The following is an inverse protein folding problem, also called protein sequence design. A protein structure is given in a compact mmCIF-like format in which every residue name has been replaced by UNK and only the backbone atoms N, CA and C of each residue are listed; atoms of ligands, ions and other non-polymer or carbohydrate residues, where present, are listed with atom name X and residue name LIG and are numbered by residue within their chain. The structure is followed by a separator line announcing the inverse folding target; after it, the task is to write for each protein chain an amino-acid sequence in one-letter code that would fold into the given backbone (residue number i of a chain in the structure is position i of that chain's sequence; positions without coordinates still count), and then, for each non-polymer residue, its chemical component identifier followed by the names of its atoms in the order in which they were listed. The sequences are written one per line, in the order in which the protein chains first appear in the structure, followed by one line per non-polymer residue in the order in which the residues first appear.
data_IF_227913011473
#
_entry.id   IF_227913011473
#
_cell.length_a   1.000
_cell.length_b   1.000
_cell.length_c   1.000
_cell.angle_alpha   90.00
_cell.angle_beta   90.00
_cell.angle_gamma   90.00
#
_symmetry.space_group_name_H-M   'P 1'
#
loop_
_entity.id
_entity.type
_entity.pdbx_description
1 polymer ?
#
# COMPACT_ATOMS: atom_id res chain seq x y z
N UNK A 1 15.90 14.50 20.64
CA UNK A 1 15.77 15.50 21.00
C UNK A 1 14.06 15.90 19.93
N UNK A 2 13.17 15.94 20.38
CA UNK A 2 11.63 16.81 20.45
C UNK A 2 12.04 17.51 18.81
N UNK A 3 11.97 17.10 17.48
CA UNK A 3 11.91 17.94 16.31
C UNK A 3 10.93 17.81 15.54
N UNK A 4 10.86 18.95 14.79
CA UNK A 4 9.90 18.76 13.80
C UNK A 4 10.30 17.84 12.32
N UNK A 5 9.51 16.68 11.41
CA UNK A 5 10.40 16.13 10.69
C UNK A 5 9.39 16.75 9.64
N UNK A 6 9.41 16.63 8.57
CA UNK A 6 8.74 16.68 7.33
C UNK A 6 9.07 16.09 5.80
N UNK A 7 8.07 14.73 5.91
CA UNK A 7 8.21 14.18 4.34
C UNK A 7 7.45 14.38 3.60
N UNK A 8 8.26 14.55 2.60
CA UNK A 8 7.92 15.36 1.48
C UNK A 8 7.82 14.09 0.33
N UNK A 9 6.42 14.64 -0.52
CA UNK A 9 5.78 12.76 -1.16
C UNK A 9 6.24 14.31 -2.72
N UNK A 10 7.43 14.02 -2.82
CA UNK A 10 7.85 14.44 -4.17
C UNK A 10 7.08 13.99 -5.74
N UNK A 11 6.61 12.95 -5.36
CA UNK A 11 5.74 12.49 -6.91
C UNK A 11 4.09 12.82 -7.15
N UNK A 12 3.60 13.65 -5.53
CA UNK A 12 2.51 14.81 -5.33
C UNK A 12 2.76 16.40 -5.35
N UNK A 13 3.99 16.25 -4.92
CA UNK A 13 4.00 17.57 -4.75
C UNK A 13 5.52 18.46 -4.92
N UNK A 14 5.35 20.02 -5.52
CA UNK A 14 6.80 20.47 -6.19
C UNK A 14 6.83 21.46 -5.21
N UNK A 15 7.42 21.22 -3.55
CA UNK A 15 7.97 21.99 -2.45
C UNK A 15 8.33 23.55 -3.26
N UNK A 16 7.95 24.50 -3.47
CA UNK A 16 8.63 25.71 -3.76
C UNK A 16 9.19 26.76 -1.98
N UNK A 17 8.49 26.43 -1.51
CA UNK A 17 8.61 26.99 0.11
C UNK A 17 9.53 26.53 0.74
N UNK A 18 10.51 25.37 0.57
CA UNK A 18 11.37 25.00 1.40
C UNK A 18 12.34 25.81 2.21
N UNK A 19 12.77 26.79 1.84
CA UNK A 19 14.01 27.95 2.17
C UNK A 19 13.02 28.54 3.01
N UNK A 20 11.75 28.78 3.51
CA UNK A 20 11.33 29.36 5.00
C UNK A 20 11.00 28.35 6.30
N UNK A 21 11.70 26.95 5.76
CA UNK A 21 12.16 26.19 7.16
C UNK A 21 13.22 26.73 7.51
N UNK A 22 13.47 26.84 8.96
CA UNK A 22 15.18 27.14 9.50
C UNK A 22 16.04 25.39 9.35
N UNK A 23 16.63 25.62 8.94
CA UNK A 23 18.02 24.89 9.23
C UNK A 23 18.18 24.39 10.49
N UNK A 24 18.49 22.78 11.02
CA UNK A 24 18.69 22.65 12.46
C UNK A 24 17.89 22.99 13.33
N UNK A 25 16.36 23.68 12.99
CA UNK A 25 15.20 23.25 13.81
C UNK A 25 14.52 21.90 13.17
N UNK A 26 14.38 22.09 12.33
CA UNK A 26 13.65 20.35 11.64
C UNK A 26 14.53 19.82 10.80
N UNK A 27 14.25 18.24 10.43
CA UNK A 27 14.66 17.48 9.73
C UNK A 27 13.57 17.08 8.10
N UNK A 28 14.32 17.24 7.08
CA UNK A 28 13.58 17.04 5.62
C UNK A 28 13.64 15.64 5.20
N UNK A 29 12.78 14.34 5.06
CA UNK A 29 13.15 13.62 4.24
C UNK A 29 12.22 13.84 2.63
N UNK A 30 13.08 13.82 1.56
CA UNK A 30 12.03 13.86 0.40
C UNK A 30 11.84 12.76 0.01
N UNK A 31 10.84 12.28 -0.38
CA UNK A 31 10.53 10.69 -1.26
C UNK A 31 10.64 10.68 -2.62
N UNK A 32 11.70 10.13 -3.22
CA UNK A 32 11.59 10.31 -4.76
C UNK A 32 11.28 9.38 -5.26
N UNK A 33 10.08 8.99 -6.32
CA UNK A 33 9.59 7.76 -6.99
C UNK A 33 11.00 7.10 -7.54
N UNK A 34 10.63 5.55 -7.68
CA UNK A 34 11.83 4.72 -8.14
C UNK A 34 11.83 5.19 -9.71
N UNK A 35 10.71 5.82 -10.58
CA UNK A 35 10.43 6.27 -11.98
C UNK A 35 11.35 7.66 -11.98
N UNK A 36 11.28 8.49 -10.98
CA UNK A 36 11.81 9.78 -11.08
C UNK A 36 13.02 9.43 -11.73
N UNK A 37 13.80 10.27 -12.46
CA UNK A 37 14.93 10.48 -12.98
C UNK A 37 15.87 11.53 -12.44
N UNK A 38 15.23 12.55 -12.15
CA UNK A 38 16.11 13.88 -11.83
C UNK A 38 14.99 15.01 -10.56
N UNK A 39 16.08 15.49 -9.88
CA UNK A 39 15.33 16.51 -8.98
C UNK A 39 15.71 18.24 -9.39
N UNK A 40 14.67 18.75 -9.36
CA UNK A 40 14.79 20.01 -9.44
C UNK A 40 16.22 20.59 -9.12
N UNK A 41 17.00 21.54 -9.33
CA UNK A 41 18.13 22.18 -9.04
C UNK A 41 17.93 23.34 -8.01
N UNK A 42 16.24 23.74 -8.00
CA UNK A 42 15.94 24.91 -7.15
C UNK A 42 16.04 24.09 -5.95
N UNK A 43 14.84 23.10 -5.75
CA UNK A 43 14.85 22.06 -4.76
C UNK A 43 16.26 21.60 -4.18
N UNK A 44 17.12 21.64 -5.07
CA UNK A 44 18.46 21.21 -4.47
C UNK A 44 19.31 22.23 -3.55
N UNK A 45 19.05 23.53 -3.98
CA UNK A 45 19.14 24.40 -3.50
C UNK A 45 18.74 25.15 -2.47
N UNK A 46 17.77 24.56 -2.22
CA UNK A 46 16.75 24.85 -1.22
C UNK A 46 17.17 24.18 -0.33
N UNK A 47 17.29 22.73 -0.25
CA UNK A 47 17.75 21.79 0.76
C UNK A 47 19.46 21.90 1.07
N UNK A 48 20.45 22.39 0.19
CA UNK A 48 21.84 22.57 0.53
C UNK A 48 21.95 23.11 1.70
N UNK A 49 20.95 24.33 2.44
CA UNK A 49 21.43 24.92 3.69
C UNK A 49 21.03 23.89 5.25
N UNK A 50 19.99 23.15 4.63
CA UNK A 50 20.09 21.81 5.84
C UNK A 50 21.13 20.79 6.10
N UNK A 51 21.85 20.54 5.23
CA UNK A 51 23.15 19.99 5.24
C UNK A 51 22.38 18.62 5.80
N UNK A 52 23.26 17.82 7.51
CA UNK A 52 22.55 16.27 7.18
C UNK A 52 21.04 16.86 7.86
N UNK A 53 20.28 17.61 7.83
CA UNK A 53 19.08 17.30 8.22
C UNK A 53 18.15 17.14 7.12
N UNK A 54 18.86 17.60 6.05
CA UNK A 54 17.68 17.29 4.90
C UNK A 54 18.25 16.13 3.90
N UNK A 55 17.43 15.26 3.70
CA UNK A 55 18.09 13.89 2.67
C UNK A 55 16.93 13.63 1.36
N UNK A 56 17.30 12.88 0.61
CA UNK A 56 16.56 12.13 -0.78
C UNK A 56 16.46 11.04 -0.16
N UNK A 57 14.91 10.50 -0.67
CA UNK A 57 14.91 8.99 0.26
C UNK A 57 14.33 8.46 -1.44
N UNK A 58 15.50 7.76 -2.29
CA UNK A 58 14.82 7.58 -3.51
C UNK A 58 14.20 5.85 -2.71
N UNK A 59 12.83 5.37 -3.08
CA UNK A 59 12.23 4.41 -3.04
C UNK A 59 12.28 3.17 -3.61
N UNK A 60 12.19 2.00 -3.90
CA UNK A 60 12.09 0.89 -4.06
C UNK A 60 11.12 0.70 -4.66
N UNK A 61 10.75 -0.51 -6.32
CA UNK A 61 9.34 -0.76 -6.86
C UNK A 61 8.64 0.66 -7.16
N UNK A 62 8.12 -0.22 -8.31
CA UNK A 62 7.06 0.82 -8.98
C UNK A 62 5.68 0.37 -8.40
N UNK A 63 4.84 1.42 -8.06
CA UNK A 63 3.44 0.27 -7.89
C UNK A 63 2.46 1.64 -7.27
N UNK A 64 1.30 1.74 -7.62
CA UNK A 64 -0.05 2.94 -7.18
C UNK A 64 0.37 3.94 -5.88
N UNK A 65 0.71 2.87 -5.42
CA UNK A 65 0.98 3.95 -3.46
C UNK A 65 2.38 3.57 -3.06
N UNK A 66 3.15 2.95 -3.78
CA UNK A 66 4.75 3.10 -3.32
C UNK A 66 5.17 3.59 -2.59
N UNK A 67 5.46 5.00 -3.30
CA UNK A 67 5.56 5.90 -2.39
C UNK A 67 4.76 6.11 -0.33
N UNK A 68 3.75 6.31 -0.66
CA UNK A 68 3.18 5.85 0.43
C UNK A 68 3.61 5.41 1.60
N UNK A 69 3.61 3.85 0.99
CA UNK A 69 4.02 2.64 2.24
C UNK A 69 5.32 3.13 2.85
N UNK A 70 6.15 3.16 1.69
CA UNK A 70 7.85 4.07 2.42
C UNK A 70 8.06 5.33 3.00
N UNK A 71 6.85 5.80 3.08
CA UNK A 71 6.72 7.41 4.09
C UNK A 71 5.71 6.58 5.69
N UNK A 72 4.65 5.79 5.39
CA UNK A 72 3.72 5.54 6.41
C UNK A 72 5.14 4.49 7.52
N UNK A 73 6.39 3.41 6.74
CA UNK A 73 7.35 2.81 7.22
C UNK A 73 8.60 4.24 7.93
N UNK A 74 8.92 4.74 7.12
CA UNK A 74 10.18 5.38 8.20
C UNK A 74 9.13 6.71 8.98
N UNK A 75 8.19 6.92 8.76
CA UNK A 75 7.60 7.61 10.37
C UNK A 75 7.39 6.36 11.32
N UNK A 76 7.42 5.11 11.24
CA UNK A 76 7.06 4.06 11.72
C UNK A 76 8.82 4.28 12.65
N UNK A 77 9.50 4.25 11.91
CA UNK A 77 11.09 3.82 12.15
C UNK A 77 11.97 5.08 13.11
N UNK A 78 11.63 6.58 12.53
CA UNK A 78 11.84 7.69 13.00
C UNK A 78 10.53 8.41 14.33
N UNK A 79 9.91 7.33 14.31
CA UNK A 79 8.96 8.02 16.24
C UNK A 79 9.71 6.93 16.62
N UNK A 80 10.06 6.00 16.18
CA UNK A 80 11.32 4.87 17.54
C UNK A 80 12.33 5.70 17.64
N UNK A 81 13.08 6.26 16.92
CA UNK A 81 14.59 6.88 16.69
C UNK A 81 14.26 7.87 17.86
N UNK A 82 13.05 9.00 16.98
CA UNK A 82 12.52 10.05 17.99
C UNK A 82 11.37 9.65 18.94
N UNK A 83 11.25 9.72 20.24
CA UNK A 83 10.32 9.64 20.64
C UNK A 83 10.24 11.57 20.98
N UNK A 84 8.75 11.48 21.03
CA UNK A 84 8.07 13.20 20.61
C UNK A 84 7.74 13.72 19.48
N UNK A 85 8.92 13.60 18.89
CA UNK A 85 9.48 14.25 17.16
C UNK A 85 7.70 14.08 16.67
N UNK A 86 7.53 15.62 15.79
CA UNK A 86 5.97 15.97 15.02
C UNK A 86 6.40 15.56 13.28
N UNK A 87 5.64 14.73 12.77
CA UNK A 87 5.83 14.31 11.59
C UNK A 87 4.81 15.35 10.70
N UNK A 88 5.49 16.06 9.65
CA UNK A 88 4.66 16.71 9.08
C UNK A 88 4.63 16.04 7.53
N UNK A 89 3.24 15.43 6.94
CA UNK A 89 3.73 14.70 5.18
C UNK A 89 2.88 16.19 4.78
N UNK A 90 4.01 16.00 3.47
CA UNK A 90 3.41 17.17 2.49
C UNK A 90 2.98 16.33 1.59
N UNK A 91 1.68 16.14 1.19
CA UNK A 91 0.71 15.61 0.34
C UNK A 91 -0.33 16.13 0.06
N UNK A 92 -0.58 16.37 -1.21
CA UNK A 92 -2.16 16.91 -1.49
C UNK A 92 -3.28 15.36 -1.52
N UNK A 93 -2.33 13.99 -1.27
CA UNK A 93 -3.58 13.11 -1.80
C UNK A 93 -4.06 13.02 0.02
N UNK A 94 -5.62 12.58 -0.04
CA UNK A 94 -5.98 12.21 1.48
C UNK A 94 -5.47 10.69 1.49
N UNK A 95 -5.35 10.04 0.51
CA UNK A 95 -4.20 8.29 1.43
C UNK A 95 -3.88 8.25 2.55
N UNK A 96 -3.43 9.70 3.15
CA UNK A 96 -2.60 9.71 4.10
C UNK A 96 -3.49 10.01 5.35
N UNK A 97 -4.70 10.50 5.06
CA UNK A 97 -5.30 10.68 6.55
C UNK A 97 -6.07 9.43 7.09
N UNK A 98 -5.99 8.37 6.70
CA UNK A 98 -6.37 7.12 7.58
C UNK A 98 -5.14 6.67 8.65
N UNK A 99 -3.91 7.02 8.25
CA UNK A 99 -2.64 6.64 8.46
C UNK A 99 -2.59 7.81 9.44
N UNK A 100 -2.55 9.53 9.63
CA UNK A 100 -2.68 10.23 10.24
C UNK A 100 -3.40 9.66 11.80
N UNK A 101 -4.65 9.42 11.50
CA UNK A 101 -5.25 9.09 12.61
C UNK A 101 -5.21 8.06 13.47
N UNK A 102 -4.59 7.17 12.53
CA UNK A 102 -3.59 6.05 13.22
C UNK A 102 -2.74 6.39 14.39
N UNK A 103 -1.53 7.47 13.38
CA UNK A 103 -0.50 7.50 14.48
C UNK A 103 -1.07 8.57 15.33
N UNK A 104 -1.98 9.26 15.84
CA UNK A 104 -2.93 9.64 16.83
C UNK A 104 -3.37 8.84 18.14
N UNK A 105 -3.33 7.32 17.98
CA UNK A 105 -3.86 6.48 18.26
C UNK A 105 -3.11 5.78 19.44
N UNK A 106 -1.58 6.42 18.86
CA UNK A 106 -0.18 5.50 18.97
C UNK A 106 0.60 6.91 19.90
N UNK A 107 -0.02 7.92 19.91
CA UNK A 107 0.23 9.00 20.70
C UNK A 107 1.14 9.77 19.67
N UNK A 108 1.33 9.78 18.41
CA UNK A 108 2.86 10.11 17.52
C UNK A 108 1.59 11.22 16.76
N UNK A 109 2.35 12.69 17.35
CA UNK A 109 2.28 13.58 16.52
C UNK A 109 2.41 13.74 14.61
N UNK A 110 1.40 13.11 14.25
CA UNK A 110 0.99 13.80 12.89
C UNK A 110 0.40 14.65 12.42
N UNK A 111 0.25 15.46 11.10
CA UNK A 111 -0.49 16.03 10.64
C UNK A 111 -0.33 15.82 8.96
N UNK A 112 -1.30 16.21 8.13
CA UNK A 112 -0.92 16.44 6.62
C UNK A 112 -0.94 17.67 6.29
N UNK A 113 -0.03 17.83 5.25
CA UNK A 113 -0.35 19.22 4.57
C UNK A 113 0.01 19.03 3.22
N UNK A 114 -1.08 20.02 2.19
CA UNK A 114 -0.98 20.08 1.04
C UNK A 114 0.04 20.97 0.44
N UNK A 115 0.83 21.82 1.35
CA UNK A 115 2.46 22.48 0.84
C UNK A 115 2.52 22.42 2.07
N UNK A 116 3.80 22.99 1.85
CA UNK A 116 4.90 23.53 2.87
C UNK A 116 4.30 24.53 3.83
N UNK A 117 4.20 24.94 5.14
CA UNK A 117 3.59 26.24 5.61
C UNK A 117 4.22 27.65 5.40
N UNK A 118 3.51 28.20 4.60
CA UNK A 118 4.32 29.74 4.49
C UNK A 118 4.20 30.18 6.14
N UNK A 119 5.25 31.10 6.17
CA UNK A 119 6.28 31.54 7.16
C UNK A 119 4.82 32.34 8.40
N UNK A 120 4.98 31.93 9.74
CA UNK A 120 3.36 31.81 10.60
C UNK A 120 2.67 33.14 10.72
N UNK A 121 2.09 33.77 10.18
CA UNK A 121 1.39 34.62 10.85
C UNK A 121 0.87 34.19 12.17
N UNK A 122 1.18 34.93 13.07
CA UNK A 122 1.47 34.78 14.40
C UNK A 122 -0.47 34.54 15.40
N UNK A 123 -0.08 33.58 15.58
CA UNK A 123 -1.66 33.69 17.25
C UNK A 123 -2.78 34.62 17.04
N UNK A 124 -3.75 34.02 16.40
CA UNK A 124 -4.66 34.21 17.76
C UNK A 124 -6.00 33.34 17.35
N UNK A 125 -5.76 31.95 18.34
CA UNK A 125 -7.08 31.57 18.84
C UNK A 125 -7.21 32.04 20.34
N UNK A 126 -8.29 31.93 20.81
CA UNK A 126 -9.67 31.01 20.76
C UNK A 126 -11.02 31.93 20.73
N UNK A 127 -12.09 31.77 19.52
CA UNK A 127 -13.50 32.03 19.76
C UNK A 127 -14.35 31.10 19.26
N UNK A 128 -15.17 30.18 20.30
CA UNK A 128 -16.07 29.29 20.13
C UNK A 128 -17.13 29.45 20.22
N UNK A 129 -17.89 29.61 19.09
CA UNK A 129 -19.47 29.78 18.28
C UNK A 129 -20.26 28.36 17.81
N UNK A 130 -20.51 27.62 18.72
CA UNK A 130 -22.12 27.36 18.80
C UNK A 130 -22.57 27.73 19.53
N UNK A 131 -23.84 28.09 19.66
CA UNK A 131 -24.96 26.80 18.46
C UNK A 131 -25.96 27.83 17.98
N UNK A 132 -26.70 27.47 16.49
CA UNK A 132 -28.03 27.70 16.27
C UNK A 132 -28.48 26.51 15.49
N UNK A 133 -29.71 25.84 15.84
CA UNK A 133 -30.47 24.72 14.63
C UNK A 133 -31.21 26.11 13.93
N UNK A 134 -31.67 25.86 13.08
CA UNK A 134 -33.03 24.32 12.59
C UNK A 134 -33.72 24.68 11.15
N UNK A 135 -33.23 23.83 10.44
CA UNK A 135 -34.49 23.82 9.53
C UNK A 135 -34.45 22.52 8.48
N UNK A 136 -35.52 21.60 8.26
CA UNK A 136 -35.66 20.67 7.74
C UNK A 136 -36.55 21.26 6.03
N UNK A 137 -36.36 20.75 4.97
CA UNK A 137 -36.67 19.35 4.57
C UNK A 137 -36.29 19.16 2.93
N UNK A 138 -36.14 18.00 2.34
CA UNK A 138 -36.67 16.65 2.51
C UNK A 138 -36.08 15.47 2.13
N UNK A 139 -36.95 14.35 1.78
CA UNK A 139 -37.30 13.40 0.62
C UNK A 139 -36.04 12.53 0.55
N UNK A 140 -36.05 11.07 0.03
CA UNK A 140 -36.09 9.86 -0.57
C UNK A 140 -34.96 9.26 -0.43
N UNK A 141 -35.04 8.00 0.27
CA UNK A 141 -34.65 6.15 0.51
C UNK A 141 -33.23 6.49 -0.57
N UNK A 142 -32.33 5.37 -0.17
CA UNK A 142 -32.01 4.30 -0.88
C UNK A 142 -31.07 3.67 0.71
N UNK A 143 -30.91 2.65 0.90
CA UNK A 143 -30.07 1.56 1.55
C UNK A 143 -29.15 0.87 1.39
N UNK A 144 -27.94 0.91 1.44
CA UNK A 144 -27.28 -0.19 1.05
C UNK A 144 -26.77 -1.47 2.51
N UNK A 145 -26.57 -2.17 2.21
CA UNK A 145 -26.07 -3.43 3.08
C UNK A 145 -25.00 -3.42 3.76
N UNK A 146 -24.60 -3.90 5.12
CA UNK A 146 -23.27 -4.09 5.81
C UNK A 146 -22.92 -5.66 5.22
N UNK A 147 -21.52 -5.27 5.04
CA UNK A 147 -20.48 -6.53 5.50
C UNK A 147 -19.90 -6.65 6.95
N UNK A 148 -20.02 -7.98 6.76
CA UNK A 148 -19.48 -8.47 8.20
C UNK A 148 -18.35 -8.42 8.50
N UNK A 149 -17.68 -8.36 9.75
CA UNK A 149 -16.56 -8.93 10.11
C UNK A 149 -16.38 -10.40 9.85
N UNK A 150 -15.31 -10.69 9.79
CA UNK A 150 -14.41 -11.95 10.26
C UNK A 150 -13.47 -11.74 10.58
N UNK A 151 -13.36 -12.12 11.75
CA UNK A 151 -11.71 -12.71 12.57
C UNK A 151 -10.69 -13.27 12.33
N UNK A 152 -9.60 -13.04 11.73
CA UNK A 152 -8.93 -14.51 11.63
C UNK A 152 -7.72 -14.59 12.30
N UNK A 153 -7.86 -15.34 13.83
CA UNK A 153 -7.51 -15.61 14.47
C UNK A 153 -5.85 -16.46 14.33
N UNK A 154 -4.76 -15.74 15.11
CA UNK A 154 -3.32 -15.83 15.11
C UNK A 154 -3.44 -17.28 15.85
N UNK A 155 -2.51 -18.04 15.11
CA UNK A 155 -1.59 -18.69 16.31
C UNK A 155 -0.61 -20.44 15.56
N UNK A 156 0.15 -20.46 16.19
CA UNK A 156 1.54 -21.52 15.10
C UNK A 156 1.39 -22.62 15.07
N UNK A 157 2.67 -22.92 14.51
CA UNK A 157 3.14 -24.55 14.26
C UNK A 157 4.85 -23.94 13.28
N UNK A 158 5.71 -24.17 13.80
CA UNK A 158 7.10 -24.41 14.62
C UNK A 158 7.59 -25.50 14.04
N UNK A 159 8.97 -26.18 13.76
CA UNK A 159 9.81 -26.25 13.21
C UNK A 159 10.25 -28.34 13.00
N UNK A 160 10.73 -28.65 11.65
CA UNK A 160 11.71 -29.82 11.39
C UNK A 160 11.93 -30.09 10.58
N UNK A 161 12.84 -29.75 9.96
CA UNK A 161 14.13 -31.00 9.06
C UNK A 161 14.97 -32.17 9.84
N UNK A 162 15.57 -32.93 9.79
CA UNK A 162 16.17 -33.57 7.91
C UNK A 162 16.03 -34.84 7.85
N UNK A 163 15.90 -35.54 6.40
CA UNK A 163 16.58 -36.98 6.10
C UNK A 163 15.44 -37.68 5.26
N UNK A 164 15.33 -38.47 4.35
CA UNK A 164 16.60 -39.21 4.03
C UNK A 164 16.60 -39.22 2.20
N UNK A 165 17.53 -39.47 1.68
CA UNK A 165 17.82 -39.28 -0.03
C UNK A 165 17.70 -40.73 -0.25
N UNK A 166 17.42 -40.93 -1.87
CA UNK A 166 17.39 -41.72 -2.23
C UNK A 166 15.76 -42.31 -2.87
N UNK A 167 15.97 -41.68 -4.66
CA UNK A 167 15.69 -42.61 -5.82
C UNK A 167 14.24 -43.03 -6.01
N UNK A 168 13.19 -42.46 -6.69
CA UNK A 168 13.12 -43.31 -8.09
C UNK A 168 11.45 -43.89 -8.08
N UNK A 169 10.10 -42.94 -7.54
CA UNK A 169 9.07 -43.37 -8.38
C UNK A 169 8.53 -41.80 -8.80
N UNK A 170 7.60 -41.86 -9.82
CA UNK A 170 7.35 -40.90 -10.83
C UNK A 170 5.76 -40.38 -9.78
N UNK A 171 6.34 -39.28 -9.22
CA UNK A 171 4.91 -38.85 -8.11
C UNK A 171 4.32 -38.10 -8.80
N UNK A 172 3.39 -38.08 -8.61
CA UNK A 172 1.90 -37.93 -9.57
C UNK A 172 2.50 -36.24 -9.75
N UNK A 173 1.61 -36.03 -11.40
CA UNK A 173 1.72 -34.38 -11.45
C UNK A 173 0.25 -33.89 -11.13
N UNK A 174 0.59 -32.89 -10.55
CA UNK A 174 -1.02 -31.94 -9.64
C UNK A 174 -1.97 -32.15 -10.92
N UNK A 175 -3.08 -32.80 -11.05
CA UNK A 175 -4.17 -33.37 -12.15
C UNK A 175 -4.52 -31.72 -12.61
N UNK A 176 -4.66 -31.99 -13.99
CA UNK A 176 -5.34 -30.98 -14.84
C UNK A 176 -7.24 -31.50 -14.20
N UNK A 177 -7.34 -32.23 -13.81
CA UNK A 177 -8.56 -32.98 -13.17
C UNK A 177 -8.88 -32.36 -11.84
N UNK A 178 -8.12 -32.28 -10.97
CA UNK A 178 -8.06 -31.51 -9.67
C UNK A 178 -8.17 -29.70 -9.75
N UNK A 179 -7.62 -29.46 -10.53
CA UNK A 179 -8.01 -27.87 -11.16
C UNK A 179 -9.46 -27.89 -11.39
N UNK A 180 -10.12 -28.28 -12.38
CA UNK A 180 -11.17 -28.78 -12.87
C UNK A 180 -12.27 -28.72 -11.47
N UNK A 181 -11.90 -29.85 -10.88
CA UNK A 181 -12.49 -29.94 -9.43
C UNK A 181 -13.10 -28.97 -8.97
N UNK A 182 -11.96 -28.04 -8.57
CA UNK A 182 -11.88 -26.63 -7.59
C UNK A 182 -12.40 -25.72 -8.00
N UNK A 183 -11.87 -25.77 -9.77
CA UNK A 183 -12.90 -24.67 -10.28
C UNK A 183 -14.60 -25.07 -10.66
N UNK A 184 -14.83 -26.01 -10.79
CA UNK A 184 -16.15 -26.20 -10.52
C UNK A 184 -16.78 -25.96 -9.14
N UNK A 185 -16.04 -26.18 -8.33
CA UNK A 185 -17.15 -25.60 -7.01
C UNK A 185 -16.90 -24.24 -6.56
N UNK A 186 -16.38 -23.47 -7.40
CA UNK A 186 -16.38 -21.79 -7.33
C UNK A 186 -17.25 -21.65 -8.49
N UNK A 187 -18.43 -20.88 -7.41
CA UNK A 187 -19.83 -20.59 -8.32
C UNK A 187 -18.86 -18.97 -8.98
N UNK A 188 -19.60 -18.20 -8.27
CA UNK A 188 -19.29 -16.86 -8.55
C UNK A 188 -17.98 -16.33 -8.51
N UNK A 189 -16.86 -16.82 -8.20
CA UNK A 189 -15.28 -16.27 -7.10
C UNK A 189 -14.62 -17.17 -8.91
N UNK A 190 -15.38 -17.11 -9.73
CA UNK A 190 -14.07 -17.80 -10.88
C UNK A 190 -13.48 -16.59 -11.17
N UNK A 191 -12.20 -16.33 -12.16
CA UNK A 191 -11.37 -15.98 -12.20
C UNK A 191 -11.58 -15.70 -13.44
N UNK A 192 -12.38 -14.63 -13.44
CA UNK A 192 -12.43 -13.55 -15.22
C UNK A 192 -11.60 -13.39 -15.91
N UNK A 193 -10.20 -13.39 -15.09
CA UNK A 193 -8.94 -12.68 -16.47
C UNK A 193 -7.35 -13.69 -15.87
N UNK A 194 -6.82 -13.70 -17.19
CA UNK A 194 -5.42 -15.21 -17.15
C UNK A 194 -4.82 -14.60 -16.14
N UNK A 195 -3.88 -13.47 -15.74
CA UNK A 195 -3.39 -13.47 -14.25
C UNK A 195 -3.69 -13.71 -13.44
N UNK A 196 -5.04 -13.43 -12.80
CA UNK A 196 -5.81 -13.84 -11.68
C UNK A 196 -6.09 -15.25 -11.65
N UNK A 197 -6.64 -16.01 -13.14
CA UNK A 197 -5.93 -17.38 -12.72
C UNK A 197 -5.02 -18.35 -12.45
N UNK A 198 -3.97 -18.01 -13.07
CA UNK A 198 -2.70 -17.95 -12.54
C UNK A 198 -1.80 -18.17 -11.21
N UNK A 199 -2.05 -16.98 -11.00
CA UNK A 199 -2.60 -16.66 -8.97
C UNK A 199 -3.19 -17.01 -8.38
N UNK A 200 -4.18 -17.35 -8.63
CA UNK A 200 -5.65 -18.11 -7.89
C UNK A 200 -4.50 -19.93 -7.88
N UNK A 201 -4.23 -20.41 -8.92
CA UNK A 201 -3.92 -21.84 -9.11
C UNK A 201 -2.31 -21.51 -8.18
N UNK A 202 -1.57 -20.80 -8.17
CA UNK A 202 -0.63 -20.91 -7.27
C UNK A 202 -0.88 -20.65 -5.68
N UNK A 203 -1.68 -20.18 -5.71
CA UNK A 203 -2.01 -19.78 -3.91
C UNK A 203 -3.08 -21.08 -3.78
N UNK A 204 -3.75 -22.25 -4.82
CA UNK A 204 -4.45 -23.41 -4.22
C UNK A 204 -3.28 -24.52 -3.89
N UNK A 205 -2.48 -24.70 -4.35
CA UNK A 205 -1.68 -25.69 -4.22
C UNK A 205 -0.06 -25.69 -2.96
N UNK A 206 -0.07 -26.16 -2.55
CA UNK A 206 1.12 -26.63 -1.08
C UNK A 206 1.68 -27.94 -1.52
N UNK A 207 3.15 -27.91 -1.87
CA UNK A 207 4.04 -26.83 -2.49
C UNK A 207 3.40 -25.87 -3.34
N UNK A 208 3.62 -24.62 -3.48
CA UNK A 208 3.03 -23.79 -4.40
C UNK A 208 3.63 -24.62 -6.07
N UNK A 209 3.22 -24.38 -7.04
CA UNK A 209 3.83 -25.29 -8.45
C UNK A 209 4.40 -24.06 -8.84
N UNK A 210 5.22 -24.60 -9.96
CA UNK A 210 6.22 -23.43 -10.27
C UNK A 210 5.24 -23.09 -11.48
N UNK A 211 5.92 -21.74 -11.86
CA UNK A 211 4.72 -20.53 -13.14
C UNK A 211 4.87 -21.50 -14.41
N UNK A 212 5.99 -22.28 -14.94
CA UNK A 212 5.84 -22.94 -15.61
C UNK A 212 4.95 -24.31 -15.63
N UNK A 213 4.65 -24.67 -14.83
CA UNK A 213 3.63 -25.95 -14.51
C UNK A 213 2.11 -25.07 -14.59
N UNK A 214 1.71 -24.26 -14.03
CA UNK A 214 0.42 -23.38 -14.34
C UNK A 214 0.33 -23.24 -15.48
N UNK A 215 1.19 -22.70 -16.44
CA UNK A 215 0.71 -22.17 -17.71
C UNK A 215 0.74 -23.56 -18.68
N UNK A 216 1.57 -24.73 -18.20
CA UNK A 216 1.07 -26.15 -18.79
C UNK A 216 -0.32 -26.51 -18.66
N UNK A 217 -0.41 -25.96 -17.40
CA UNK A 217 -2.14 -26.80 -16.89
C UNK A 217 -3.35 -25.68 -17.62
N UNK A 218 -2.86 -24.76 -17.93
CA UNK A 218 -3.78 -23.41 -18.45
C UNK A 218 -3.67 -23.97 -20.00
N UNK A 219 -2.47 -24.39 -20.77
CA UNK A 219 -2.85 -25.16 -21.81
C UNK A 219 -3.42 -26.14 -22.26
N UNK A 220 -3.27 -27.17 -21.33
CA UNK A 220 -3.85 -28.45 -21.18
C UNK A 220 -5.42 -28.27 -20.43
N UNK A 221 -5.92 -27.18 -20.13
CA UNK A 221 -7.40 -26.45 -19.88
C UNK A 221 -7.75 -26.26 -21.23
N UNK A 222 -7.13 -25.39 -21.90
CA UNK A 222 -7.64 -24.70 -23.13
C UNK A 222 -7.87 -26.25 -24.64
N UNK A 223 -6.88 -26.62 -24.27
CA UNK A 223 -6.62 -27.66 -25.36
C UNK A 223 -8.33 -28.95 -24.62
N UNK A 224 -8.29 -29.42 -23.68
CA UNK A 224 -9.17 -30.14 -22.95
C UNK A 224 -10.49 -29.23 -23.13
N UNK A 225 -11.03 -28.25 -24.23
CA UNK A 225 -11.84 -27.15 -23.84
C UNK A 225 -12.38 -27.08 -22.55
N UNK A 226 -12.10 -26.81 -21.66
CA UNK A 226 -12.37 -26.69 -20.32
C UNK A 226 -12.39 -24.88 -20.10
N UNK A 227 -11.73 -24.57 -20.69
CA UNK A 227 -11.63 -23.15 -20.43
C UNK A 227 -11.66 -22.64 -22.49
N UNK A 228 -12.00 -21.10 -22.41
CA UNK A 228 -11.88 -20.63 -23.79
C UNK A 228 -11.15 -19.12 -23.64
N UNK A 229 -10.03 -18.97 -23.28
CA UNK A 229 -9.01 -18.08 -23.33
C UNK A 229 -9.50 -16.57 -24.49
N UNK A 230 -9.80 -15.25 -24.48
CA UNK A 230 -9.99 -14.49 -25.09
C UNK A 230 -9.26 -13.04 -24.89
N UNK A 231 -7.73 -13.05 -25.07
CA UNK A 231 -6.91 -12.19 -25.17
C UNK A 231 -6.15 -12.17 -23.49
N UNK A 232 -7.43 -11.40 -22.62
CA UNK A 232 -7.28 -11.26 -21.41
C UNK A 232 -8.30 -12.03 -20.26
N UNK A 233 -9.34 -12.71 -21.11
CA UNK A 233 -10.56 -12.86 -20.51
C UNK A 233 -10.65 -14.17 -20.71
N UNK A 234 -10.69 -15.19 -19.42
CA UNK A 234 -11.41 -16.35 -19.22
C UNK A 234 -12.65 -16.34 -19.19
N UNK A 235 -12.96 -17.43 -20.10
CA UNK A 235 -14.48 -18.12 -20.41
C UNK A 235 -14.39 -19.71 -19.83
N UNK A 236 -15.35 -20.32 -19.00
CA UNK A 236 -15.39 -21.43 -18.08
C UNK A 236 -16.36 -22.20 -18.42
N UNK A 237 -16.29 -23.42 -19.33
CA UNK A 237 -17.12 -24.00 -20.27
C UNK A 237 -16.94 -25.40 -19.28
N UNK A 238 -17.22 -25.62 -17.65
CA UNK A 238 -16.61 -26.85 -16.80
C UNK A 238 -18.27 -27.54 -17.29
N UNK A 239 -18.53 -27.86 -18.00
CA UNK A 239 -19.27 -29.20 -18.17
C UNK A 239 -19.10 -30.28 -16.93
#
# INVERSE_FOLDING_TARGET
MSGDIFLIDFENVQPTSIGLLKPGACRIHVFVGQSQKSVPVELSQALQPFGPDACYTRIAGNGKNALDFHIAFYIGCLAHEHPGARFTIVSKDGGFDPLVKHLGTLGIACKRVAALPAAPKSTNGPVATRPKAKKAVAAAKKVPAKPKKVVFTLLPESEAKPGVELEATPRAPVGVDDVVARLKGMKAAKPAKLKTLQSSMLAWFKPALAIKDVDAIIQSLADRKKIKVDGTKVTYSLG
#
